data_IF_346737104708
#
_entry.id   IF_346737104708
#
_cell.length_a   1.000
_cell.length_b   1.000
_cell.length_c   1.000
_cell.angle_alpha   90.00
_cell.angle_beta   90.00
_cell.angle_gamma   90.00
#
_symmetry.space_group_name_H-M   'P 1'
#
loop_
_entity.id
_entity.type
_entity.pdbx_description
1 polymer ?
#
# COMPACT_ATOMS: atom_id res chain seq x y z
N UNK A 1 -11.96 15.17 -6.29
CA UNK A 1 -13.44 15.70 -5.67
C UNK A 1 -12.96 17.03 -5.90
N UNK A 2 -14.33 17.90 -6.12
CA UNK A 2 -13.86 19.16 -6.90
C UNK A 2 -13.56 20.09 -5.53
N UNK A 3 -12.70 20.68 -5.45
CA UNK A 3 -12.14 21.91 -4.26
C UNK A 3 -13.56 22.71 -3.65
N UNK A 4 -14.04 23.16 -5.19
CA UNK A 4 -15.43 24.39 -4.99
C UNK A 4 -16.42 23.28 -4.05
N UNK A 5 -16.64 22.40 -4.89
CA UNK A 5 -17.50 21.40 -4.02
C UNK A 5 -17.24 20.91 -2.76
N UNK A 6 -15.99 20.62 -2.13
CA UNK A 6 -15.56 20.81 -0.70
C UNK A 6 -15.23 21.38 0.29
N UNK A 7 -15.29 23.10 -0.13
CA UNK A 7 -15.13 24.01 0.39
C UNK A 7 -16.63 24.64 0.71
N UNK A 8 -17.53 24.56 -0.19
CA UNK A 8 -18.59 24.53 -0.09
C UNK A 8 -19.74 23.78 0.73
N UNK A 9 -19.49 22.69 1.33
CA UNK A 9 -19.64 21.51 2.21
C UNK A 9 -18.94 21.63 3.51
N UNK A 10 -17.87 22.32 3.71
CA UNK A 10 -16.74 22.60 4.61
C UNK A 10 -17.21 24.07 5.55
N UNK A 11 -18.08 24.86 4.39
CA UNK A 11 -18.29 26.27 4.42
C UNK A 11 -17.36 26.94 5.08
N UNK A 12 -15.76 26.90 4.24
CA UNK A 12 -14.83 27.87 4.18
C UNK A 12 -13.77 27.13 3.28
N UNK A 13 -13.13 28.43 3.08
CA UNK A 13 -11.76 28.15 1.88
C UNK A 13 -10.51 27.41 2.57
N UNK A 14 -9.90 26.46 1.96
CA UNK A 14 -8.96 25.73 2.79
C UNK A 14 -7.52 26.17 1.71
N UNK A 15 -6.64 25.91 2.20
CA UNK A 15 -5.29 26.61 1.27
C UNK A 15 -4.64 25.33 0.52
N UNK A 16 -3.90 25.04 -0.28
CA UNK A 16 -3.33 24.59 -1.34
C UNK A 16 -2.88 22.85 -0.83
N UNK A 17 -2.14 23.61 0.39
CA UNK A 17 -1.42 21.98 1.22
C UNK A 17 -2.46 21.33 2.15
N UNK A 18 -3.59 22.14 2.26
CA UNK A 18 -4.58 21.69 2.95
C UNK A 18 -5.38 20.28 2.53
N UNK A 19 -6.09 21.18 0.73
CA UNK A 19 -6.50 20.57 0.26
C UNK A 19 -5.84 19.50 -0.39
N UNK A 20 -4.46 19.12 -0.97
CA UNK A 20 -3.62 17.72 -1.18
C UNK A 20 -4.08 16.79 -0.34
N UNK A 21 -3.91 17.48 1.77
CA UNK A 21 -3.93 16.34 2.49
C UNK A 21 -5.38 15.54 2.56
N UNK A 22 -6.37 16.25 2.43
CA UNK A 22 -7.73 16.21 2.32
C UNK A 22 -7.92 15.49 1.23
N UNK A 23 -7.78 15.91 0.14
CA UNK A 23 -7.84 14.99 -1.07
C UNK A 23 -7.04 13.77 -1.55
N UNK A 24 -5.92 13.34 -1.04
CA UNK A 24 -5.21 12.69 -0.72
C UNK A 24 -5.89 11.23 0.32
N UNK A 25 -6.54 12.06 1.54
CA UNK A 25 -7.39 11.34 2.17
C UNK A 25 -8.08 10.18 1.88
N UNK A 26 -9.40 11.51 1.12
CA UNK A 26 -10.55 11.28 0.07
C UNK A 26 -10.21 9.98 -0.47
N UNK A 27 -9.42 9.88 -1.36
CA UNK A 27 -9.45 9.16 -2.05
C UNK A 27 -8.80 7.84 -1.91
N UNK A 28 -8.56 7.67 -0.54
CA UNK A 28 -7.58 6.58 -0.01
C UNK A 28 -8.50 6.26 0.90
N UNK A 29 -9.79 6.12 1.24
CA UNK A 29 -10.25 5.89 2.45
C UNK A 29 -11.71 5.60 2.20
N UNK A 30 -11.74 3.87 1.87
CA UNK A 30 -12.80 3.31 1.24
C UNK A 30 -14.00 3.73 2.66
N UNK A 31 -13.58 3.96 3.98
CA UNK A 31 -15.07 4.27 3.97
C UNK A 31 -15.76 5.80 4.67
N UNK A 32 -15.21 6.74 3.47
CA UNK A 32 -15.31 8.11 3.24
C UNK A 32 -15.76 7.74 1.75
N UNK A 33 -17.29 8.01 1.84
CA UNK A 33 -17.69 7.59 0.26
C UNK A 33 -18.35 9.02 -0.36
N UNK A 34 -18.18 9.82 0.24
CA UNK A 34 -18.80 11.09 -0.48
C UNK A 34 -17.93 12.37 -0.02
N UNK A 35 -18.22 13.20 -0.35
CA UNK A 35 -17.53 14.67 -0.33
C UNK A 35 -18.51 15.35 1.79
N UNK A 36 -19.33 15.31 1.64
CA UNK A 36 -20.41 15.42 2.82
C UNK A 36 -19.56 15.31 4.02
N UNK A 37 -18.67 13.69 4.07
CA UNK A 37 -18.48 12.72 4.96
C UNK A 37 -16.99 13.61 5.03
N UNK A 38 -16.10 13.75 4.23
CA UNK A 38 -14.73 14.68 4.38
C UNK A 38 -14.61 15.57 4.82
N UNK A 39 -16.17 16.68 4.39
CA UNK A 39 -16.41 18.00 4.76
C UNK A 39 -16.95 17.82 6.27
N UNK A 40 -17.63 16.72 6.30
CA UNK A 40 -18.24 17.02 7.73
C UNK A 40 -16.54 16.74 9.16
N UNK A 41 -16.01 15.35 8.29
CA UNK A 41 -14.56 15.47 9.16
C UNK A 41 -13.70 17.00 9.48
N UNK A 42 -13.40 17.58 8.77
CA UNK A 42 -12.98 18.48 8.33
C UNK A 42 -13.89 19.83 9.53
N UNK A 43 -14.70 19.81 8.87
CA UNK A 43 -15.43 21.26 9.73
C UNK A 43 -15.88 20.58 11.59
N UNK A 44 -15.92 19.19 11.75
CA UNK A 44 -15.90 18.80 13.40
C UNK A 44 -14.58 19.31 13.49
N UNK A 45 -13.41 18.79 13.10
CA UNK A 45 -12.36 18.83 13.64
C UNK A 45 -11.05 19.15 13.32
N UNK A 46 -11.34 19.93 12.14
CA UNK A 46 -10.51 20.71 11.39
C UNK A 46 -9.32 19.84 10.94
N UNK A 47 -7.84 20.56 10.73
CA UNK A 47 -7.17 20.13 9.91
C UNK A 47 -6.17 18.75 10.86
N UNK A 48 -6.58 18.61 12.27
CA UNK A 48 -6.31 17.64 13.02
C UNK A 48 -6.69 16.81 12.97
N UNK A 49 -7.93 16.61 12.66
CA UNK A 49 -8.90 15.19 12.31
C UNK A 49 -8.15 14.64 10.98
N UNK A 50 -7.83 15.65 9.63
CA UNK A 50 -7.52 15.55 8.18
C UNK A 50 -5.85 14.39 8.55
N UNK A 51 -4.88 15.22 9.61
CA UNK A 51 -3.74 14.88 9.82
C UNK A 51 -3.77 13.51 10.57
N UNK A 52 -4.75 13.11 11.18
CA UNK A 52 -4.83 11.65 11.89
C UNK A 52 -5.05 10.76 10.85
N UNK A 53 -6.06 10.80 9.58
CA UNK A 53 -6.35 9.96 8.86
C UNK A 53 -5.10 10.13 7.76
N UNK A 54 -4.60 10.93 7.28
CA UNK A 54 -3.60 11.16 6.53
C UNK A 54 -2.26 10.39 6.98
N UNK A 55 -1.80 10.34 7.88
CA UNK A 55 -0.70 9.52 8.28
C UNK A 55 -0.90 8.00 8.10
N UNK A 56 -2.12 7.70 8.55
CA UNK A 56 -2.89 6.23 8.32
C UNK A 56 -2.69 6.59 6.42
N UNK A 57 -3.08 7.04 5.96
CA UNK A 57 -3.05 6.64 4.36
C UNK A 57 -1.55 6.35 4.11
N UNK A 58 -0.74 7.69 4.70
CA UNK A 58 0.51 7.91 4.48
C UNK A 58 1.74 6.45 5.29
N UNK A 59 0.97 5.71 6.16
CA UNK A 59 1.65 4.65 6.77
C UNK A 59 1.29 3.40 5.71
N UNK A 60 -0.21 3.03 5.21
CA UNK A 60 -0.37 2.24 4.46
C UNK A 60 0.55 2.28 2.84
N UNK A 61 0.62 3.71 2.64
CA UNK A 61 1.52 3.60 1.32
C UNK A 61 2.97 2.62 1.68
N UNK A 62 3.81 3.44 3.03
CA UNK A 62 4.72 2.67 3.23
C UNK A 62 4.61 0.95 3.27
N UNK A 63 3.71 0.56 3.52
CA UNK A 63 3.51 -0.72 3.94
C UNK A 63 3.79 -1.81 2.73
N UNK A 64 2.65 -1.03 1.79
CA UNK A 64 2.22 -1.47 0.20
C UNK A 64 4.04 -1.38 -0.53
N UNK A 65 5.01 -0.59 0.25
CA UNK A 65 6.09 -0.86 -0.26
C UNK A 65 6.90 -1.73 -0.14
N UNK A 66 6.96 -2.21 1.22
CA UNK A 66 7.26 -3.11 2.02
C UNK A 66 6.81 -4.77 1.61
N UNK A 67 5.70 -4.37 1.39
CA UNK A 67 4.97 -5.70 0.91
C UNK A 67 5.85 -5.97 -0.64
N UNK A 68 6.12 -5.11 -1.69
CA UNK A 68 6.40 -5.36 -2.60
C UNK A 68 7.92 -5.32 -2.91
N UNK A 69 8.80 -5.18 -1.75
CA UNK A 69 10.10 -5.92 -1.44
C UNK A 69 9.94 -7.05 -1.18
N UNK A 70 9.17 -7.43 0.03
CA UNK A 70 9.22 -8.99 0.54
C UNK A 70 8.44 -9.84 -0.26
N UNK A 71 8.00 -9.53 -1.68
CA UNK A 71 7.20 -10.37 -3.13
C UNK A 71 8.62 -10.25 -3.56
N UNK A 72 9.09 -9.78 -4.08
CA UNK A 72 10.58 -9.57 -4.82
C UNK A 72 11.11 -10.66 -4.19
N UNK A 73 12.01 -10.19 -2.81
CA UNK A 73 12.97 -11.44 -2.44
C UNK A 73 12.27 -12.47 -2.45
N UNK A 74 11.08 -13.15 -1.67
CA UNK A 74 10.50 -14.55 -1.93
C UNK A 74 10.85 -15.16 -3.39
N UNK A 75 10.34 -14.22 -4.29
CA UNK A 75 10.60 -14.60 -6.14
C UNK A 75 11.93 -15.46 -6.11
N UNK A 76 13.17 -14.48 -5.96
CA UNK A 76 14.42 -14.67 -6.08
C UNK A 76 15.00 -15.93 -4.63
N UNK A 77 14.23 -16.27 -3.68
CA UNK A 77 14.81 -17.41 -2.98
C UNK A 77 13.83 -18.38 -3.37
N UNK A 78 12.61 -18.67 -3.88
CA UNK A 78 12.02 -19.62 -4.59
C UNK A 78 13.03 -20.16 -5.97
N UNK A 79 13.50 -19.27 -6.62
CA UNK A 79 14.63 -19.71 -7.62
C UNK A 79 15.72 -20.36 -7.30
N UNK A 80 16.56 -19.98 -6.37
CA UNK A 80 17.48 -20.54 -5.87
C UNK A 80 17.12 -21.96 -5.39
N UNK A 81 15.83 -22.30 -4.84
CA UNK A 81 15.27 -23.38 -4.33
C UNK A 81 14.75 -24.65 -5.62
N UNK A 82 14.48 -24.05 -6.70
CA UNK A 82 14.61 -24.60 -7.88
C UNK A 82 15.82 -25.22 -8.30
N UNK A 83 16.93 -24.36 -8.20
CA UNK A 83 18.32 -24.53 -8.38
C UNK A 83 18.39 -25.83 -7.65
N UNK A 84 18.70 -25.78 -6.07
CA UNK A 84 18.76 -26.28 -5.35
C UNK A 84 18.31 -28.06 -5.53
N UNK A 85 16.73 -27.53 -6.06
CA UNK A 85 16.01 -29.22 -6.60
C UNK A 85 16.78 -29.78 -7.35
N UNK A 86 16.69 -28.96 -8.74
CA UNK A 86 17.19 -29.71 -9.90
C UNK A 86 19.18 -30.26 -10.02
N UNK A 87 19.73 -29.60 -8.34
CA UNK A 87 21.16 -30.40 -8.44
C UNK A 87 20.81 -31.26 -7.80
N UNK A 88 20.04 -31.44 -6.71
CA UNK A 88 20.41 -32.95 -6.07
C UNK A 88 19.06 -33.80 -6.46
N UNK A 89 18.47 -33.69 -7.80
CA UNK A 89 18.12 -34.55 -9.09
C UNK A 89 19.10 -35.23 -9.27
N UNK A 90 19.67 -34.50 -10.38
CA UNK A 90 21.31 -35.06 -10.62
C UNK A 90 21.85 -35.75 -9.68
N UNK A 91 22.14 -35.71 -8.41
CA UNK A 91 23.13 -36.44 -7.51
C UNK A 91 22.55 -37.47 -7.18
N UNK A 92 20.70 -37.42 -7.18
CA UNK A 92 20.26 -39.12 -7.30
C UNK A 92 20.62 -39.49 -8.46
N UNK A 93 20.17 -38.98 -9.46
CA UNK A 93 20.33 -40.02 -10.81
C UNK A 93 21.67 -40.48 -10.93
N UNK A 94 22.88 -39.67 -10.75
CA UNK A 94 24.28 -40.20 -10.99
C UNK A 94 24.64 -41.24 -9.70
N UNK A 95 23.62 -41.22 -8.44
CA UNK A 95 24.20 -42.51 -7.24
C UNK A 95 23.73 -43.78 -8.24
N UNK A 96 22.50 -43.34 -8.57
CA UNK A 96 21.75 -44.36 -9.46
C UNK A 96 22.85 -45.47 -10.43
N UNK A 97 22.94 -44.90 -11.10
CA UNK A 97 23.95 -45.00 -11.97
C UNK A 97 25.32 -46.33 -11.48
N UNK A 98 25.85 -45.44 -10.16
CA UNK A 98 26.92 -46.15 -10.13
C UNK A 98 26.60 -47.24 -9.25
N UNK A 99 25.25 -47.65 -8.54
CA UNK A 99 24.95 -49.30 -7.95
C UNK A 99 24.08 -50.08 -9.04
N UNK A 100 24.47 -50.06 -10.02
CA UNK A 100 24.02 -50.71 -11.51
C UNK A 100 25.57 -51.37 -12.19
N UNK A 101 26.75 -50.58 -11.75
CA UNK A 101 27.79 -51.01 -12.39
C UNK A 101 28.80 -52.43 -10.97
#
# INVERSE_FOLDING_TARGET
MYRLEFEHAAGRQVTDEEYRKIELVYMNTDAITGTDQIAGIYKKLGMEGINILYSLVMERGRLIETVGELRSELSSVKKEVRHLKGFRDAIIKEAGRIGTE
#
